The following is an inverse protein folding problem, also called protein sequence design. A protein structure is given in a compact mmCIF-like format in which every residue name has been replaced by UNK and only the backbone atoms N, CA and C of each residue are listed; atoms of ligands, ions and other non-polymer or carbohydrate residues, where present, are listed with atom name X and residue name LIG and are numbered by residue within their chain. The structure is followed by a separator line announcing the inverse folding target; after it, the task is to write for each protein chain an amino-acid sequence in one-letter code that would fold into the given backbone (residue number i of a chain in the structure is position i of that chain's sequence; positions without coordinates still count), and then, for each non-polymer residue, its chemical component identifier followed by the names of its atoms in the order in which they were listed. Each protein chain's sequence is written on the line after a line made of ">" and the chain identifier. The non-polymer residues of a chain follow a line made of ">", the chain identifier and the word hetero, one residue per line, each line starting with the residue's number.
data_IF_911325263713
#
_entry.id   IF_911325263713
#
_cell.length_a   1.000
_cell.length_b   1.000
_cell.length_c   1.000
_cell.angle_alpha   90.00
_cell.angle_beta   90.00
_cell.angle_gamma   90.00
#
_symmetry.space_group_name_H-M   'P 1'
#
loop_
_entity.id
_entity.type
_entity.pdbx_description
1 polymer ?
#
# COMPACT_ATOMS: atom_id res chain seq x y z
N UNK A 1 18.43 11.93 6.42
CA UNK A 1 17.67 11.52 5.70
C UNK A 1 18.29 12.65 4.25
N UNK A 2 18.04 13.64 4.16
CA UNK A 2 17.73 14.63 2.86
C UNK A 2 19.37 14.13 2.06
N UNK A 3 20.39 13.91 3.04
CA UNK A 3 21.54 13.54 2.27
C UNK A 3 21.77 12.43 1.73
N UNK A 4 21.31 11.11 1.96
CA UNK A 4 21.23 10.16 2.00
C UNK A 4 19.95 9.79 0.43
N UNK A 5 19.12 10.47 0.76
CA UNK A 5 17.77 10.44 -0.42
C UNK A 5 18.49 11.29 -1.52
N UNK A 6 19.28 12.15 -1.18
CA UNK A 6 20.04 13.03 -2.44
C UNK A 6 21.41 12.23 -3.25
N UNK A 7 21.37 11.46 -2.76
CA UNK A 7 23.02 10.46 -3.19
C UNK A 7 22.06 9.71 -3.52
N UNK A 8 20.96 8.42 -3.43
CA UNK A 8 20.35 7.56 -4.05
C UNK A 8 19.61 8.33 -5.50
N UNK A 9 18.85 9.45 -5.13
CA UNK A 9 18.39 10.12 -6.61
C UNK A 9 19.34 10.25 -7.20
N UNK A 10 20.70 10.76 -6.96
CA UNK A 10 22.11 11.01 -8.16
C UNK A 10 22.24 9.54 -8.76
N UNK A 11 22.42 8.98 -8.08
CA UNK A 11 22.81 6.77 -8.49
C UNK A 11 21.78 6.54 -9.18
N UNK A 12 20.79 6.26 -8.91
CA UNK A 12 19.52 5.77 -9.15
C UNK A 12 18.69 6.20 -10.11
N UNK A 13 19.14 7.52 -10.48
CA UNK A 13 18.21 8.28 -11.20
C UNK A 13 16.60 7.65 -11.71
N UNK A 14 15.78 7.82 -10.41
CA UNK A 14 14.39 7.46 -11.04
C UNK A 14 13.68 8.36 -11.27
N UNK A 15 12.55 7.63 -12.20
CA UNK A 15 11.64 8.40 -13.31
C UNK A 15 10.57 8.66 -11.96
N UNK A 16 10.31 8.19 -11.08
CA UNK A 16 9.34 7.94 -10.42
C UNK A 16 9.52 7.73 -8.72
N UNK A 17 8.97 8.06 -7.46
CA UNK A 17 9.46 7.82 -6.10
C UNK A 17 7.88 7.13 -5.78
N UNK A 18 7.45 6.44 -4.97
CA UNK A 18 6.66 5.85 -4.79
C UNK A 18 6.80 5.79 -2.96
N UNK A 19 5.81 6.28 -1.99
CA UNK A 19 6.29 6.49 -0.56
C UNK A 19 4.76 5.47 -0.31
N UNK A 20 4.81 4.57 0.86
CA UNK A 20 4.18 3.80 1.12
C UNK A 20 3.47 3.51 2.43
N UNK A 21 3.18 4.56 2.50
CA UNK A 21 2.31 5.25 3.58
C UNK A 21 2.68 5.82 5.13
N UNK A 22 2.04 6.00 5.84
CA UNK A 22 2.94 6.87 7.61
C UNK A 22 3.74 7.64 6.76
N UNK A 23 3.30 8.84 5.82
CA UNK A 23 3.97 10.16 5.27
C UNK A 23 4.23 10.96 6.81
N UNK A 24 3.36 10.85 7.55
CA UNK A 24 3.73 12.51 8.64
C UNK A 24 3.72 11.32 10.17
N UNK A 25 4.59 11.81 10.77
CA UNK A 25 4.17 11.74 12.61
C UNK A 25 2.79 12.70 12.78
N UNK A 26 2.20 11.28 13.11
CA UNK A 26 1.01 11.96 13.70
C UNK A 26 -0.12 12.85 13.14
N UNK A 27 0.29 12.13 11.44
CA UNK A 27 -0.68 12.43 10.31
C UNK A 27 -2.29 13.14 10.48
N UNK A 28 -2.84 11.67 11.41
CA UNK A 28 -3.85 11.81 12.04
C UNK A 28 -4.59 12.52 13.48
N UNK A 29 -3.54 13.09 14.22
CA UNK A 29 -3.24 13.05 15.40
C UNK A 29 -2.99 14.37 15.41
N UNK A 30 -2.39 15.30 14.93
CA UNK A 30 -1.87 16.50 14.89
C UNK A 30 -2.23 17.44 14.06
N UNK A 31 -2.26 18.76 14.78
CA UNK A 31 -3.29 20.05 13.12
C UNK A 31 -2.35 21.06 13.74
N UNK A 32 -2.54 22.05 12.99
CA UNK A 32 -2.09 23.36 12.92
C UNK A 32 -0.58 23.24 12.74
N UNK A 33 0.04 24.26 13.49
CA UNK A 33 1.45 24.35 13.29
C UNK A 33 2.23 23.45 13.42
N UNK A 34 2.27 22.26 14.66
CA UNK A 34 2.71 21.12 14.50
C UNK A 34 2.45 20.08 13.08
N UNK A 35 1.57 19.82 12.86
CA UNK A 35 0.97 19.62 11.43
C UNK A 35 2.27 20.13 10.06
N UNK A 36 1.55 21.44 9.87
CA UNK A 36 2.36 22.32 9.03
C UNK A 36 3.99 21.87 8.85
N UNK A 37 4.80 22.01 9.84
CA UNK A 37 6.12 21.70 10.36
C UNK A 37 6.44 20.47 9.90
N UNK A 38 5.77 19.54 10.33
CA UNK A 38 5.63 18.20 9.48
C UNK A 38 5.35 17.83 8.33
N UNK A 39 4.81 18.64 7.24
CA UNK A 39 4.24 18.22 5.93
C UNK A 39 5.81 19.36 5.50
N UNK A 40 5.98 20.37 6.34
CA UNK A 40 6.71 21.06 5.89
C UNK A 40 8.47 20.36 5.51
N UNK A 41 8.66 19.84 6.75
CA UNK A 41 9.64 18.50 6.70
C UNK A 41 10.13 17.88 5.42
N UNK A 42 8.78 17.04 5.26
CA UNK A 42 8.49 15.88 4.74
C UNK A 42 8.87 16.32 2.96
N UNK A 43 7.93 17.44 2.64
CA UNK A 43 7.91 17.88 1.04
C UNK A 43 9.07 19.17 0.75
N UNK A 44 9.49 19.44 1.69
CA UNK A 44 10.34 21.27 1.44
C UNK A 44 11.76 20.72 1.59
N UNK A 45 12.05 19.71 2.44
CA UNK A 45 13.06 19.43 3.42
C UNK A 45 13.94 17.98 2.71
N UNK A 46 13.28 17.21 2.93
CA UNK A 46 13.88 15.67 2.82
C UNK A 46 13.67 14.85 1.48
N UNK A 47 12.48 15.39 0.80
CA UNK A 47 11.62 14.19 -0.18
C UNK A 47 11.49 15.20 -1.33
N UNK A 48 12.89 15.93 -2.08
CA UNK A 48 12.40 16.97 -3.32
C UNK A 48 12.85 15.61 -4.47
N UNK A 49 11.95 15.88 -4.90
CA UNK A 49 11.82 14.77 -6.39
C UNK A 49 10.86 15.33 -7.28
N UNK A 50 10.59 15.39 -9.32
CA UNK A 50 9.87 15.45 -9.56
C UNK A 50 8.64 14.64 -9.66
N UNK A 51 8.75 13.79 -9.87
CA UNK A 51 7.02 12.33 -9.66
C UNK A 51 7.19 11.81 -8.53
N UNK A 52 6.39 11.79 -7.38
CA UNK A 52 6.08 11.43 -6.23
C UNK A 52 4.73 11.17 -6.34
N UNK A 53 4.38 9.80 -6.31
CA UNK A 53 3.83 8.82 -5.76
C UNK A 53 3.42 8.48 -4.04
N UNK A 54 2.11 8.16 -3.47
CA UNK A 54 1.60 8.50 -2.39
C UNK A 54 1.29 7.15 -1.82
N UNK A 55 0.94 5.95 -1.15
CA UNK A 55 -0.10 5.59 -0.84
C UNK A 55 -0.44 5.81 0.87
N UNK A 56 -1.99 6.28 1.57
CA UNK A 56 -1.75 6.82 2.60
C UNK A 56 -1.71 5.43 3.31
N UNK A 57 -1.31 6.04 4.92
CA UNK A 57 -0.99 4.96 5.69
C UNK A 57 -2.08 5.07 7.02
N UNK A 58 -2.33 4.02 7.98
CA UNK A 58 -3.06 4.12 9.40
C UNK A 58 -2.36 5.38 9.84
N UNK A 59 -1.29 5.69 10.05
CA UNK A 59 -0.99 6.67 11.02
C UNK A 59 -1.18 7.64 9.87
N UNK A 60 -1.38 8.19 8.91
CA UNK A 60 -1.95 9.39 8.40
C UNK A 60 -3.73 9.72 8.60
N UNK A 61 -3.90 8.44 8.56
CA UNK A 61 -5.74 8.30 7.92
C UNK A 61 -6.74 7.53 9.14
N UNK A 62 -5.93 6.39 9.97
CA UNK A 62 -6.60 5.91 10.54
C UNK A 62 -6.43 4.33 9.86
N UNK A 63 -7.30 3.67 10.57
CA UNK A 63 -8.17 1.91 9.49
C UNK A 63 -9.24 1.50 9.63
N UNK A 64 -10.34 0.93 8.89
CA UNK A 64 -11.30 0.51 8.82
C UNK A 64 -12.68 1.47 9.63
N UNK A 65 -13.38 1.29 9.86
CA UNK A 65 -14.38 1.82 10.89
C UNK A 65 -13.83 2.89 11.67
N UNK A 66 -12.53 2.65 12.37
CA UNK A 66 -12.46 3.87 12.90
C UNK A 66 -11.15 4.60 12.16
N UNK A 67 -10.95 4.82 11.21
CA UNK A 67 -10.50 5.61 10.10
C UNK A 67 -11.37 7.18 10.43
N UNK A 68 -10.11 8.20 10.27
CA UNK A 68 -10.41 9.87 10.54
C UNK A 68 -10.93 10.48 9.31
N UNK A 69 -12.35 10.33 9.52
CA UNK A 69 -12.72 11.28 7.98
C UNK A 69 -12.05 12.82 7.96
N UNK A 70 -11.39 13.52 8.82
CA UNK A 70 -11.05 14.83 8.38
C UNK A 70 -9.75 14.76 8.62
N UNK A 71 -9.07 13.72 8.41
CA UNK A 71 -7.54 13.48 8.23
C UNK A 71 -7.90 13.05 7.06
N UNK A 72 -8.61 12.23 6.34
CA UNK A 72 -8.33 11.46 5.22
C UNK A 72 -9.13 12.86 3.92
N UNK A 73 -9.86 13.65 4.75
CA UNK A 73 -9.90 14.76 3.81
C UNK A 73 -8.82 15.61 3.22
N UNK A 74 -8.20 15.58 4.75
CA UNK A 74 -6.90 16.84 4.66
C UNK A 74 -5.99 16.10 4.09
N UNK A 75 -5.62 14.93 4.06
CA UNK A 75 -4.64 13.92 2.92
C UNK A 75 -4.65 14.13 1.97
N UNK A 76 -6.13 14.12 1.20
CA UNK A 76 -6.49 13.34 -0.24
C UNK A 76 -6.28 15.15 -0.83
N UNK A 77 -6.58 16.11 0.10
CA UNK A 77 -5.96 17.56 -0.48
C UNK A 77 -4.42 17.84 -0.33
N UNK A 78 -3.66 17.40 0.21
CA UNK A 78 -2.07 17.34 0.47
C UNK A 78 -1.48 16.47 -0.53
N UNK A 79 -2.00 14.94 -0.41
CA UNK A 79 -1.04 14.07 -1.41
C UNK A 79 -1.57 13.71 -2.29
N UNK A 80 -2.92 14.27 -2.83
CA UNK A 80 -3.85 13.34 -3.84
C UNK A 80 -4.83 12.20 -3.80
N UNK A 81 -5.44 11.60 -4.65
CA UNK A 81 -5.97 10.55 -4.15
C UNK A 81 -5.24 9.38 -3.55
N UNK A 82 -6.29 8.42 -2.75
CA UNK A 82 -6.19 7.42 -2.38
C UNK A 82 -6.31 6.21 -2.96
N UNK A 83 -6.89 6.25 -3.98
CA UNK A 83 -7.45 5.04 -5.17
C UNK A 83 -7.12 5.90 -6.60
N UNK A 84 -5.96 5.30 -7.27
CA UNK A 84 -5.68 5.74 -8.90
C UNK A 84 -4.50 4.80 -9.18
N UNK A 85 -4.64 4.96 -10.69
CA UNK A 85 -3.49 3.97 -11.84
C UNK A 85 -3.00 4.88 -12.26
N UNK A 86 -1.52 4.63 -12.56
CA UNK A 86 -0.93 5.49 -13.35
C UNK A 86 0.31 4.65 -14.09
N UNK A 87 0.53 5.06 -15.65
CA UNK A 87 1.40 4.57 -16.74
C UNK A 87 2.76 5.00 -16.51
N UNK A 88 3.69 3.98 -16.33
CA UNK A 88 4.88 4.77 -15.80
C UNK A 88 5.67 3.66 -16.71
N UNK A 89 7.08 3.44 -17.63
CA UNK A 89 7.67 2.56 -17.78
C UNK A 89 7.15 1.09 -18.52
N UNK A 90 5.67 1.41 -19.15
CA UNK A 90 5.13 0.45 -20.05
C UNK A 90 4.79 -0.79 -18.64
N UNK A 91 4.28 -0.09 -17.55
CA UNK A 91 3.75 -0.95 -16.18
C UNK A 91 2.60 0.18 -15.82
N UNK A 92 1.56 -0.72 -15.07
CA UNK A 92 0.50 0.26 -14.27
C UNK A 92 0.68 0.31 -13.13
N UNK A 93 0.93 1.02 -12.54
CA UNK A 93 0.79 1.27 -11.25
C UNK A 93 -0.53 2.15 -10.89
N UNK A 94 -1.03 1.14 -9.62
CA UNK A 94 -2.18 0.66 -8.82
C UNK A 94 -1.89 0.90 -7.06
N UNK A 95 -2.54 2.26 -6.93
CA UNK A 95 -2.72 2.60 -5.50
C UNK A 95 -3.80 2.06 -4.80
N UNK A 96 -4.21 1.42 -4.32
CA UNK A 96 -5.72 0.98 -3.36
C UNK A 96 -5.56 1.38 -2.29
N UNK A 97 -6.44 2.07 -1.87
CA UNK A 97 -7.00 2.44 -0.19
C UNK A 97 -6.98 1.17 0.55
N UNK A 98 -6.73 0.62 0.78
CA UNK A 98 -6.80 -0.90 1.72
C UNK A 98 -7.55 -0.50 3.04
N UNK A 99 -6.94 0.51 3.52
CA UNK A 99 -7.31 1.10 5.24
C UNK A 99 -8.70 1.32 5.12
N UNK A 100 -9.16 2.57 3.80
CA UNK A 100 -10.78 2.67 4.03
C UNK A 100 -11.20 1.25 3.60
N UNK A 101 -11.37 0.60 2.59
CA UNK A 101 -12.08 -0.56 2.19
C UNK A 101 -11.67 -1.88 2.60
N UNK A 102 -11.07 -1.97 4.23
CA UNK A 102 -11.22 -2.81 5.26
C UNK A 102 -12.62 -2.17 5.86
N UNK A 103 -13.65 -1.12 6.07
CA UNK A 103 -14.45 -0.83 7.00
C UNK A 103 -15.68 -1.91 6.68
N UNK A 104 -16.84 -2.21 7.51
CA UNK A 104 -17.85 -2.26 7.24
C UNK A 104 -18.84 -1.13 6.30
N UNK A 105 -18.61 -0.09 7.34
CA UNK A 105 -19.21 1.52 6.78
C UNK A 105 -19.46 1.47 5.42
N UNK A 106 -20.27 1.65 4.65
CA UNK A 106 -20.29 1.64 3.25
C UNK A 106 -19.76 3.06 3.00
N UNK A 107 -19.88 4.41 3.47
CA UNK A 107 -19.40 5.69 3.13
C UNK A 107 -18.26 5.93 3.54
N UNK A 108 -17.79 5.00 4.31
CA UNK A 108 -16.14 5.12 4.28
C UNK A 108 -15.30 4.19 3.14
N UNK A 109 -15.94 2.72 2.87
CA UNK A 109 -15.15 2.18 1.87
C UNK A 109 -15.93 2.11 0.35
N UNK A 110 -16.88 2.61 0.10
CA UNK A 110 -17.34 3.05 -1.04
C UNK A 110 -16.74 3.32 -2.18
N UNK A 111 -15.85 4.65 -2.00
CA UNK A 111 -14.77 5.18 -2.96
C UNK A 111 -13.97 4.00 -3.49
N UNK A 112 -12.76 3.67 -2.68
CA UNK A 112 -12.30 2.20 -2.66
C UNK A 112 -12.71 0.74 -3.27
N UNK A 113 -14.03 0.58 -2.69
CA UNK A 113 -14.90 -0.51 -3.37
C UNK A 113 -15.13 -0.11 -5.16
N UNK A 114 -15.48 1.34 -4.99
CA UNK A 114 -15.87 1.43 -6.83
C UNK A 114 -14.64 1.18 -7.37
N UNK A 115 -13.78 1.54 -7.15
CA UNK A 115 -12.31 1.51 -7.83
C UNK A 115 -11.96 0.56 -7.98
N UNK A 116 -12.21 -0.74 -6.74
CA UNK A 116 -11.95 -2.13 -6.83
C UNK A 116 -12.38 -2.84 -8.39
N UNK A 117 -13.78 -2.17 -8.43
CA UNK A 117 -15.28 -2.85 -9.29
C UNK A 117 -14.89 -2.18 -10.31
N UNK A 118 -14.08 -1.26 -10.90
CA UNK A 118 -13.41 -0.60 -11.94
C UNK A 118 -12.74 -1.33 -12.31
N UNK A 119 -11.33 -1.57 -12.01
CA UNK A 119 -10.21 -2.76 -12.41
C UNK A 119 -10.65 -3.53 -12.70
N UNK A 120 -11.88 -4.38 -12.04
CA UNK A 120 -12.29 -5.77 -12.04
C UNK A 120 -13.04 -5.87 -13.49
N UNK A 121 -13.61 -5.06 -13.99
CA UNK A 121 -14.35 -4.88 -15.23
C UNK A 121 -13.38 -4.32 -16.52
N UNK A 122 -12.58 -4.43 -16.17
CA UNK A 122 -11.13 -4.05 -17.11
C UNK A 122 -10.37 -4.94 -17.80
N UNK A 123 -10.39 -5.22 -18.97
CA UNK A 123 -9.12 -6.20 -19.44
C UNK A 123 -7.59 -5.27 -18.97
N UNK A 124 -6.59 -5.65 -18.35
CA UNK A 124 -5.72 -5.24 -18.00
C UNK A 124 -4.41 -5.22 -19.69
N UNK A 125 -4.00 -3.79 -19.89
CA UNK A 125 -3.45 -3.81 -21.09
C UNK A 125 -1.63 -3.46 -20.81
N UNK A 126 -1.43 -2.96 -19.52
CA UNK A 126 -0.08 -3.29 -19.50
C UNK A 126 0.01 -4.34 -18.12
N UNK A 127 1.40 -4.36 -17.70
CA UNK A 127 1.40 -5.46 -16.10
C UNK A 127 0.98 -4.48 -15.26
N UNK A 128 0.53 -4.58 -14.25
CA UNK A 128 -0.01 -4.01 -13.08
C UNK A 128 0.58 -4.34 -11.78
N UNK A 129 1.54 -3.72 -11.02
CA UNK A 129 2.07 -3.06 -9.83
C UNK A 129 1.30 -2.68 -8.69
N UNK A 130 0.46 -3.62 -7.55
CA UNK A 130 0.09 -2.73 -6.82
C UNK A 130 0.62 -2.65 -5.76
N UNK A 131 0.22 -1.34 -4.92
CA UNK A 131 0.57 -0.33 -3.73
C UNK A 131 -0.44 -0.47 -2.84
N UNK A 132 -0.15 -1.22 -1.85
CA UNK A 132 -0.38 -1.08 -0.42
C UNK A 132 -0.35 -0.34 0.83
N UNK A 133 -0.32 0.02 2.00
CA UNK A 133 0.21 -0.18 3.09
C UNK A 133 0.26 -0.89 3.92
N UNK A 134 -0.95 -1.64 4.15
CA UNK A 134 -0.86 -2.98 5.06
C UNK A 134 -0.74 -4.42 4.00
N UNK A 135 0.17 -5.15 4.64
CA UNK A 135 0.41 -6.14 4.17
C UNK A 135 -0.91 -7.06 3.34
N UNK A 136 -0.78 -7.89 2.41
CA UNK A 136 -2.21 -8.40 1.81
C UNK A 136 -1.94 -9.93 2.82
N UNK A 137 -3.22 -10.44 3.15
CA UNK A 137 -3.35 -11.77 4.16
C UNK A 137 -2.52 -12.60 3.68
N UNK A 138 -1.49 -13.40 4.86
CA UNK A 138 -1.11 -14.75 4.51
C UNK A 138 -0.91 -15.80 5.90
N UNK A 139 -0.47 -16.85 5.80
CA UNK A 139 -0.56 -17.85 6.88
C UNK A 139 0.02 -17.33 7.92
N UNK A 140 0.23 -17.17 9.38
CA UNK A 140 1.37 -16.82 10.12
C UNK A 140 2.42 -17.56 9.69
N UNK A 141 2.59 -19.00 9.92
CA UNK A 141 3.74 -19.52 9.64
C UNK A 141 4.71 -19.72 8.34
N UNK A 142 4.13 -18.29 7.52
CA UNK A 142 4.62 -18.52 6.11
C UNK A 142 5.76 -17.49 6.41
N UNK A 143 6.92 -18.25 6.42
CA UNK A 143 8.53 -17.16 6.15
C UNK A 143 8.23 -16.08 5.10
N UNK A 144 8.78 -15.03 5.84
CA UNK A 144 9.54 -13.73 4.95
C UNK A 144 10.37 -13.87 4.27
N UNK A 145 11.29 -15.05 3.75
CA UNK A 145 12.79 -15.06 2.85
C UNK A 145 13.87 -14.52 3.60
N UNK A 146 14.53 -14.61 3.18
CA UNK A 146 16.44 -14.67 3.48
C UNK A 146 16.60 -12.79 4.55
N UNK A 147 16.17 -11.89 3.43
CA UNK A 147 16.11 -10.96 3.73
C UNK A 147 15.66 -9.76 5.28
N UNK A 148 14.67 -11.03 5.51
CA UNK A 148 13.85 -10.36 6.55
C UNK A 148 15.36 -10.33 8.43
N UNK A 149 15.04 -9.08 8.36
CA UNK A 149 16.08 -8.72 9.72
C UNK A 149 15.73 -9.81 10.32
N UNK A 150 14.69 -9.59 11.38
CA UNK A 150 13.60 -10.41 12.78
C UNK A 150 13.88 -11.97 12.55
N UNK A 151 13.48 -12.56 13.48
CA UNK A 151 13.27 -14.06 13.18
C UNK A 151 12.09 -14.65 13.49
N UNK A 152 10.65 -12.57 14.32
CA UNK A 152 9.55 -13.06 14.48
C UNK A 152 8.73 -13.18 12.87
N UNK A 153 7.56 -13.96 13.40
CA UNK A 153 6.72 -14.03 12.58
C UNK A 153 5.95 -12.86 12.66
N UNK A 154 5.04 -12.66 11.44
CA UNK A 154 4.04 -11.86 11.63
C UNK A 154 2.68 -12.56 11.94
N UNK A 155 2.15 -12.27 12.56
CA UNK A 155 0.87 -12.87 13.85
C UNK A 155 -0.29 -11.87 13.02
N UNK A 156 -1.49 -12.74 12.47
CA UNK A 156 -2.56 -11.93 12.48
C UNK A 156 -3.17 -11.19 13.26
N UNK A 157 -3.12 -10.26 13.82
CA UNK A 157 -3.37 -8.96 15.02
C UNK A 157 -4.13 -8.30 14.72
N UNK A 158 -4.86 -8.11 15.43
CA UNK A 158 -5.51 -6.33 15.33
C UNK A 158 -5.39 -5.56 16.93
N UNK A 159 -4.98 -4.52 16.76
CA UNK A 159 -5.47 -3.49 18.05
C UNK A 159 -6.34 -2.28 17.57
N UNK A 160 -6.00 -1.59 18.10
CA UNK A 160 -6.57 -0.30 18.22
C UNK A 160 -5.81 1.07 16.56
N UNK A 161 -6.95 0.79 15.86
CA UNK A 161 -6.26 1.58 14.30
C UNK A 161 -5.23 1.24 13.80
N UNK A 162 -4.69 -0.55 14.00
CA UNK A 162 -3.67 -1.28 13.22
C UNK A 162 -4.33 -2.11 13.27
N UNK A 163 -3.60 -3.48 12.04
CA UNK A 163 -3.54 -4.29 11.53
C UNK A 163 -2.32 -4.91 11.04
N UNK A 164 -2.29 -5.68 11.40
CA UNK A 164 -0.91 -6.97 10.70
C UNK A 164 -0.73 -6.58 9.04
N UNK A 165 -2.11 -7.47 8.94
CA UNK A 165 -2.01 -7.82 7.04
C UNK A 165 -3.64 -7.72 7.11
N UNK A 166 -4.18 -7.35 5.81
CA UNK A 166 -5.33 -7.09 5.04
C UNK A 166 -6.68 -9.22 5.36
N UNK A 167 -7.37 -8.58 5.95
CA UNK A 167 -8.26 -9.61 6.02
C UNK A 167 -8.54 -10.75 4.50
N UNK A 168 -8.06 -11.99 5.13
CA UNK A 168 -7.98 -13.23 3.97
C UNK A 168 -9.49 -12.82 2.54
N UNK A 169 -10.29 -12.81 3.07
CA UNK A 169 -11.63 -12.56 2.15
C UNK A 169 -11.35 -11.83 0.91
N UNK A 170 -10.98 -10.16 1.67
CA UNK A 170 -10.69 -9.21 1.02
C UNK A 170 -9.01 -8.80 0.12
N UNK A 171 -8.47 -10.23 0.78
CA UNK A 171 -6.63 -10.15 -0.03
C UNK A 171 -7.11 -10.87 -1.44
N UNK A 172 -8.31 -11.98 -0.84
CA UNK A 172 -8.64 -12.84 -2.12
C UNK A 172 -9.33 -11.69 -3.29
N UNK A 173 -10.03 -11.03 -3.04
CA UNK A 173 -10.78 -10.28 -3.67
C UNK A 173 -10.37 -9.15 -4.54
N UNK A 174 -9.15 -8.45 -3.29
CA UNK A 174 -8.60 -7.56 -4.32
C UNK A 174 -7.42 -8.21 -5.60
N UNK A 175 -6.90 -9.14 -5.06
CA UNK A 175 -6.02 -10.23 -6.43
C UNK A 175 -6.44 -11.10 -7.15
N UNK A 176 -8.17 -11.28 -7.08
CA UNK A 176 -8.69 -11.82 -8.54
C UNK A 176 -9.37 -10.07 -9.25
N UNK A 177 -9.55 -9.04 -8.46
CA UNK A 177 -10.04 -8.20 -9.61
C UNK A 177 -8.76 -7.21 -9.90
N UNK A 178 -7.68 -7.01 -9.31
CA UNK A 178 -6.60 -6.56 -9.66
C UNK A 178 -5.60 -7.32 -10.76
N UNK A 179 -5.29 -8.37 -10.89
CA UNK A 179 -4.39 -9.56 -11.42
C UNK A 179 -3.03 -9.05 -11.08
N UNK A 180 -2.49 -8.45 -9.94
CA UNK A 180 -1.25 -7.28 -9.89
C UNK A 180 -0.56 -8.58 -10.68
N UNK A 181 1.08 -8.05 -11.13
CA UNK A 181 2.25 -9.36 -11.23
C UNK A 181 3.09 -9.12 -10.24
N UNK A 182 2.76 -8.00 -9.36
CA UNK A 182 3.84 -7.54 -8.08
C UNK A 182 2.35 -6.58 -7.45
N UNK A 183 2.90 -7.20 -6.21
CA UNK A 183 3.01 -6.25 -4.84
C UNK A 183 3.45 -5.81 -3.84
N UNK A 184 3.62 -4.45 -3.62
CA UNK A 184 4.85 -3.89 -2.57
C UNK A 184 3.91 -2.78 -1.53
N UNK A 185 4.30 -3.39 -0.31
CA UNK A 185 3.67 -2.89 0.84
C UNK A 185 4.48 -2.52 1.98
N UNK A 186 4.09 -1.75 3.01
CA UNK A 186 4.76 -1.34 3.87
C UNK A 186 4.45 -1.37 5.55
N UNK A 187 4.39 -1.05 6.14
CA UNK A 187 3.75 -1.28 7.78
C UNK A 187 4.43 -2.33 8.62
N UNK A 188 4.76 -3.45 8.22
CA UNK A 188 5.84 -4.42 8.81
C UNK A 188 6.95 -3.79 9.58
N UNK A 189 7.81 -2.82 9.15
CA UNK A 189 8.80 -2.05 9.27
C UNK A 189 10.29 -2.64 8.69
N UNK A 190 9.89 -4.18 7.99
CA UNK A 190 11.09 -5.19 7.38
C UNK A 190 10.80 -5.72 6.63
N UNK A 191 11.49 -6.27 5.93
CA UNK A 191 11.50 -7.48 4.34
C UNK A 191 11.00 -8.53 4.62
N UNK A 192 9.88 -8.12 4.27
CA UNK A 192 9.31 -10.32 3.49
C UNK A 192 8.77 -9.88 2.34
N UNK A 193 9.02 -11.42 2.08
CA UNK A 193 8.88 -11.68 0.80
C UNK A 193 8.13 -12.85 0.59
N UNK A 194 6.38 -13.22 -0.34
CA UNK A 194 5.71 -14.05 -0.25
C UNK A 194 5.02 -14.13 -1.36
N UNK A 195 4.00 -15.00 -1.47
CA UNK A 195 3.89 -15.12 -3.07
C UNK A 195 2.22 -15.60 -2.57
N UNK A 196 1.31 -14.74 -3.44
CA UNK A 196 0.09 -15.26 -2.88
C UNK A 196 -0.67 -15.84 -4.06
N UNK A 197 -1.51 -16.99 -3.96
CA UNK A 197 -1.86 -17.87 -4.78
C UNK A 197 -3.41 -17.61 -4.95
N UNK A 198 -4.34 -17.20 -6.20
CA UNK A 198 -5.23 -16.65 -5.84
C UNK A 198 -6.16 -17.48 -7.73
N UNK A 199 -7.92 -17.53 -7.58
CA UNK A 199 -8.19 -18.00 -8.44
C UNK A 199 -8.19 -16.85 -10.09
N UNK A 200 -8.61 -17.29 -11.07
CA UNK A 200 -7.88 -16.55 -12.27
C UNK A 200 -9.20 -16.63 -13.09
N UNK A 201 -10.50 -15.78 -12.56
CA UNK A 201 -11.60 -16.29 -13.45
C UNK A 201 -11.63 -15.59 -15.21
N UNK A 202 -10.29 -14.93 -15.48
CA UNK A 202 -9.98 -14.53 -17.19
C UNK A 202 -9.43 -15.78 -18.01
N UNK A 203 -8.52 -17.05 -17.23
CA UNK A 203 -8.19 -17.85 -17.58
C UNK A 203 -9.22 -18.98 -18.44
N UNK A 204 -9.61 -18.73 -19.73
CA UNK A 204 -10.59 -19.17 -20.42
C UNK A 204 -9.98 -20.90 -20.56
N UNK A 205 -10.28 -22.14 -19.49
CA UNK A 205 -10.40 -23.36 -19.99
C UNK A 205 -9.70 -23.89 -21.14
N UNK A 206 -9.06 -24.13 -21.53
CA UNK A 206 -8.34 -24.64 -22.87
C UNK A 206 -8.64 -26.39 -21.99
N UNK A 207 -9.35 -26.84 -22.04
CA UNK A 207 -9.79 -28.23 -21.86
C UNK A 207 -9.31 -28.87 -21.03
N UNK A 208 -9.29 -28.65 -19.64
CA UNK A 208 -9.06 -29.50 -18.45
C UNK A 208 -9.56 -28.66 -17.18
N UNK A 209 -10.51 -29.72 -16.21
CA UNK A 209 -11.10 -29.11 -15.38
C UNK A 209 -10.67 -28.26 -14.18
N UNK A 210 -9.34 -27.99 -14.15
CA UNK A 210 -8.37 -27.65 -13.57
C UNK A 210 -8.48 -26.16 -12.97
N UNK A 211 -8.64 -25.95 -11.78
CA UNK A 211 -9.16 -24.56 -11.78
C UNK A 211 -7.62 -23.51 -11.51
N UNK A 212 -7.86 -22.86 -12.54
CA UNK A 212 -6.32 -22.11 -12.47
C UNK A 212 -5.76 -21.18 -11.65
N UNK A 213 -4.83 -21.42 -10.96
CA UNK A 213 -4.36 -20.38 -10.17
C UNK A 213 -3.26 -19.69 -10.32
N UNK A 214 -3.57 -18.26 -10.26
CA UNK A 214 -2.16 -17.46 -10.43
C UNK A 214 -1.91 -16.79 -9.32
N UNK A 215 -0.64 -16.41 -9.45
CA UNK A 215 0.64 -16.64 -8.47
C UNK A 215 1.28 -14.90 -8.12
N UNK A 216 0.78 -14.03 -7.63
CA UNK A 216 1.32 -12.71 -7.78
C UNK A 216 2.49 -12.85 -6.30
N UNK A 217 3.56 -12.13 -6.59
CA UNK A 217 4.70 -11.88 -5.82
C UNK A 217 4.30 -10.51 -4.82
N UNK A 218 4.68 -10.84 -3.62
CA UNK A 218 4.86 -9.26 -2.82
C UNK A 218 5.25 -8.99 -1.97
N UNK A 219 6.35 -8.22 -1.94
CA UNK A 219 7.66 -7.61 -1.28
C UNK A 219 6.72 -6.47 0.16
N UNK A 220 6.76 -6.44 1.06
CA UNK A 220 6.95 -5.65 1.79
C UNK A 220 8.16 -5.12 2.39
N UNK A 221 8.23 -3.92 2.13
CA UNK A 221 9.44 -3.00 2.26
C UNK A 221 9.76 -2.77 3.73
N UNK A 222 11.45 -2.65 4.21
CA UNK A 222 11.45 -2.22 5.49
C UNK A 222 11.42 -0.48 5.68
N UNK A 223 10.83 -0.45 6.36
CA UNK A 223 10.41 0.93 6.70
C UNK A 223 11.27 1.87 7.75
N UNK A 224 11.41 3.47 7.57
CA UNK A 224 12.47 3.99 8.52
C UNK A 224 11.31 4.99 8.88
N UNK A 225 11.55 5.54 10.19
CA UNK A 225 10.55 6.72 10.48
C UNK A 225 11.44 7.93 10.73
N UNK A 226 10.75 9.12 10.02
CA UNK A 226 11.18 10.41 9.94
C UNK A 226 11.70 10.76 11.31
N UNK A 227 11.04 10.39 12.44
CA UNK A 227 10.36 11.22 13.09
C UNK A 227 10.90 10.29 14.77
N UNK A 228 11.55 8.81 14.77
CA UNK A 228 11.99 8.03 15.55
C UNK A 228 12.63 9.31 17.16
N UNK A 229 11.62 9.24 18.02
CA UNK A 229 11.46 9.43 19.24
C UNK A 229 11.22 11.31 19.02
N UNK A 230 10.28 11.55 19.06
CA UNK A 230 9.65 12.38 20.69
C UNK A 230 8.63 11.43 21.37
#
# INVERSE_FOLDING_TARGET
>A
MRRSFKRLHASLRPDAVIFLGDLLDGGRTTFGKTFDKNKGRFFERVFITLVRLYVAGNHDVGFGDKLVRPSMVRYKRIFGSVNYEIKIGNHSLVVLDTLALSSELPDIRQESQQFLSQLMNETPTLPRILFTHIPLYRIETTPCGAARETKQLILDRMGEQYQNMIHAPLTQEILQGIQPDMVFSGDDHDWCEVAHAYKNSNVKSRGNSNKHYSYTPEVTLPTFSFAQGI
#
